data_IF_212682099018
#
_entry.id   IF_212682099018
#
_cell.length_a   1.000
_cell.length_b   1.000
_cell.length_c   1.000
_cell.angle_alpha   90.00
_cell.angle_beta   90.00
_cell.angle_gamma   90.00
#
_symmetry.space_group_name_H-M   'P 1'
#
loop_
_entity.id
_entity.type
_entity.pdbx_description
1 polymer ?
#
# COMPACT_ATOMS: atom_id res chain seq x y z
N UNK A 1 -13.65 -4.82 18.55
CA UNK A 1 -12.78 -5.67 17.96
C UNK A 1 -12.55 -5.57 16.10
N UNK A 2 -11.50 -4.85 16.32
CA UNK A 2 -10.66 -4.75 14.94
C UNK A 2 -10.56 -5.86 14.12
N UNK A 3 -11.10 -6.56 13.36
CA UNK A 3 -11.01 -7.16 12.25
C UNK A 3 -9.61 -7.46 11.32
N UNK A 4 -8.18 -7.86 11.69
CA UNK A 4 -7.42 -8.35 11.03
C UNK A 4 -7.79 -9.03 9.73
N UNK A 5 -7.16 -8.63 8.42
CA UNK A 5 -7.56 -9.30 7.20
C UNK A 5 -6.35 -9.51 6.46
N UNK A 6 -6.21 -10.84 5.82
CA UNK A 6 -5.64 -11.05 4.97
C UNK A 6 -5.51 -10.67 3.34
N UNK A 7 -4.49 -10.07 3.09
CA UNK A 7 -5.04 -9.49 1.69
C UNK A 7 -4.04 -10.14 0.71
N UNK A 8 -4.21 -10.87 -0.83
CA UNK A 8 -3.15 -11.52 -1.40
C UNK A 8 -3.57 -10.85 -2.70
N UNK A 9 -2.01 -10.19 -3.03
CA UNK A 9 -2.35 -9.07 -3.92
C UNK A 9 -1.40 -9.26 -4.85
N UNK A 10 -1.13 -9.56 -6.31
CA UNK A 10 0.13 -9.30 -7.35
C UNK A 10 0.19 -7.80 -7.96
N UNK A 11 1.34 -7.72 -8.20
CA UNK A 11 1.89 -6.74 -9.03
C UNK A 11 2.24 -7.65 -10.25
N UNK A 12 1.91 -7.39 -11.72
CA UNK A 12 2.06 -8.08 -12.44
C UNK A 12 3.94 -7.26 -13.59
N UNK A 13 3.69 -6.16 -13.55
CA UNK A 13 5.02 -5.46 -13.94
C UNK A 13 5.57 -4.80 -12.86
N UNK A 14 6.41 -5.20 -11.58
CA UNK A 14 6.65 -4.42 -10.72
C UNK A 14 8.03 -3.78 -11.05
N UNK A 15 8.72 -3.31 -12.21
CA UNK A 15 9.46 -2.59 -12.83
C UNK A 15 9.06 -1.78 -13.18
N UNK A 16 7.59 -1.30 -13.57
CA UNK A 16 7.19 -0.09 -13.82
C UNK A 16 5.98 0.17 -13.18
N UNK A 17 5.71 -0.63 -12.14
CA UNK A 17 5.02 -0.45 -10.98
C UNK A 17 5.46 1.00 -9.73
N UNK A 18 4.61 2.31 -10.65
CA UNK A 18 4.74 3.25 -9.83
C UNK A 18 3.03 4.16 -9.51
N UNK A 19 3.44 5.28 -8.48
CA UNK A 19 2.39 5.69 -8.32
C UNK A 19 2.18 7.18 -9.61
N UNK A 20 0.98 7.38 -9.21
CA UNK A 20 0.69 8.94 -10.19
C UNK A 20 1.60 10.04 -9.58
N UNK A 21 1.93 10.38 -8.61
CA UNK A 21 2.70 11.18 -8.25
C UNK A 21 4.57 10.93 -7.57
N UNK A 22 5.56 10.79 -8.45
CA UNK A 22 6.57 10.72 -8.28
C UNK A 22 7.09 10.44 -6.82
N UNK A 23 6.84 11.78 -6.42
CA UNK A 23 7.52 11.97 -4.97
C UNK A 23 6.88 10.94 -3.85
N UNK A 24 5.74 10.50 -4.17
CA UNK A 24 4.98 9.30 -3.37
C UNK A 24 5.14 8.12 -3.34
N UNK A 25 5.60 7.57 -5.27
CA UNK A 25 6.05 7.11 -5.43
C UNK A 25 6.94 5.47 -4.79
N UNK A 26 7.05 4.69 -4.78
CA UNK A 26 7.77 3.37 -4.41
C UNK A 26 9.30 3.81 -5.25
N UNK A 27 10.64 3.77 -5.36
CA UNK A 27 11.59 4.10 -5.89
C UNK A 27 12.73 2.45 -5.74
N UNK A 28 11.94 1.50 -5.14
CA UNK A 28 13.34 0.54 -4.91
C UNK A 28 13.20 -0.72 -6.18
N UNK A 29 14.48 -1.55 -5.92
CA UNK A 29 14.30 -1.93 -7.31
C UNK A 29 13.38 -3.73 -7.49
N UNK A 30 12.85 -4.53 -6.46
CA UNK A 30 12.59 -5.88 -5.82
C UNK A 30 11.39 -6.08 -5.65
N UNK A 31 10.96 -7.38 -4.59
CA UNK A 31 10.15 -7.32 -4.18
C UNK A 31 9.90 -7.26 -2.43
N UNK A 32 11.07 -7.49 -1.98
CA UNK A 32 11.59 -7.20 -0.84
C UNK A 32 11.21 -5.73 -0.27
N UNK A 33 11.78 -4.52 -1.23
CA UNK A 33 12.10 -3.23 -1.14
C UNK A 33 10.39 -2.55 -1.17
N UNK A 34 9.10 -3.56 -2.24
CA UNK A 34 7.97 -3.31 -2.51
C UNK A 34 7.24 -3.49 -0.86
N UNK A 35 7.53 -4.60 -0.23
CA UNK A 35 7.17 -5.22 0.81
C UNK A 35 6.96 -3.76 2.06
N UNK A 36 8.67 -3.58 1.96
CA UNK A 36 9.30 -2.63 2.75
C UNK A 36 8.24 -1.26 2.84
N UNK A 37 7.99 -0.98 1.52
CA UNK A 37 7.37 0.36 1.29
C UNK A 37 5.99 0.15 1.71
N UNK A 38 5.18 -0.80 1.34
CA UNK A 38 4.09 -0.61 2.00
C UNK A 38 3.84 -0.92 2.94
N UNK A 39 4.56 -2.08 4.18
CA UNK A 39 4.59 -1.94 5.27
C UNK A 39 4.82 -0.93 5.88
N UNK A 40 5.49 0.04 5.37
CA UNK A 40 5.49 1.28 6.26
C UNK A 40 4.26 2.31 6.07
N UNK A 41 3.89 2.61 4.33
CA UNK A 41 2.74 3.36 4.00
C UNK A 41 1.33 2.61 4.98
N UNK A 42 1.38 1.61 5.93
CA UNK A 42 0.91 1.05 6.36
C UNK A 42 0.67 1.46 8.46
N UNK A 43 1.80 1.52 8.67
CA UNK A 43 2.64 1.81 9.87
C UNK A 43 2.88 3.62 10.49
N UNK A 44 3.08 4.20 9.21
CA UNK A 44 2.98 5.65 9.20
C UNK A 44 1.77 6.07 8.09
N UNK A 45 1.76 7.21 9.15
CA UNK A 45 1.12 8.80 8.28
C UNK A 45 1.68 9.60 7.58
N UNK A 46 3.41 9.07 7.09
CA UNK A 46 3.90 10.12 6.53
C UNK A 46 3.48 10.01 5.03
N UNK A 47 3.18 9.12 4.11
CA UNK A 47 2.88 9.19 3.28
C UNK A 47 1.59 9.55 2.49
N UNK A 48 0.27 9.48 3.46
CA UNK A 48 -0.72 10.27 3.74
C UNK A 48 -0.55 11.93 4.30
N UNK A 49 0.19 12.12 4.64
CA UNK A 49 0.51 13.81 5.04
C UNK A 49 0.85 14.31 4.07
N UNK A 50 1.89 13.47 3.33
CA UNK A 50 2.52 14.28 2.27
C UNK A 50 1.69 14.11 0.71
N UNK A 51 0.52 13.41 1.12
CA UNK A 51 -0.10 13.15 0.11
C UNK A 51 -1.26 14.81 0.00
N UNK A 52 -1.89 14.51 1.27
CA UNK A 52 -2.57 15.47 1.83
C UNK A 52 -2.23 16.77 1.61
N UNK A 53 -1.08 17.32 1.90
CA UNK A 53 -0.48 18.43 1.86
C UNK A 53 0.00 18.75 0.17
N UNK A 54 -0.29 17.95 -0.75
CA UNK A 54 -0.97 18.20 -2.35
C UNK A 54 -1.84 18.29 -2.69
N UNK A 55 -2.96 18.43 -1.86
CA UNK A 55 -4.56 18.48 -2.43
C UNK A 55 -4.98 20.22 -2.40
N UNK A 56 -5.58 20.69 -3.07
CA UNK A 56 -5.91 22.16 -3.05
C UNK A 56 -5.97 22.55 -1.75
N UNK A 57 -6.93 21.86 -1.44
CA UNK A 57 -7.24 22.10 0.37
C UNK A 57 -6.95 21.02 1.41
N UNK A 58 -5.63 21.16 1.42
CA UNK A 58 -5.35 20.04 3.07
C UNK A 58 -6.14 19.62 4.09
N UNK A 59 -6.27 21.01 4.51
CA UNK A 59 -7.15 20.97 5.52
C UNK A 59 -8.74 20.29 5.81
N UNK A 60 -9.44 20.46 4.66
CA UNK A 60 -10.71 19.21 4.22
C UNK A 60 -10.83 18.17 3.76
N UNK A 61 -9.20 17.54 3.17
CA UNK A 61 -9.09 16.52 3.50
C UNK A 61 -9.58 15.16 4.89
N UNK A 62 -10.53 14.60 4.50
CA UNK A 62 -10.79 13.47 5.84
C UNK A 62 -9.84 12.66 6.30
N UNK A 63 -9.50 13.13 8.00
CA UNK A 63 -8.57 12.60 8.71
C UNK A 63 -8.41 11.37 8.26
N UNK A 64 -9.49 10.46 8.42
CA UNK A 64 -10.17 9.31 8.80
C UNK A 64 -8.95 8.23 7.88
N UNK A 65 -8.70 8.73 6.85
CA UNK A 65 -8.04 8.46 5.63
C UNK A 65 -6.66 8.16 6.04
N UNK A 66 -5.95 8.96 6.73
CA UNK A 66 -4.64 9.01 7.53
C UNK A 66 -4.92 7.89 8.44
N UNK A 67 -5.66 6.57 8.56
CA UNK A 67 -5.36 5.69 9.66
C UNK A 67 -4.08 4.58 9.79
N UNK A 68 -3.91 4.09 10.44
CA UNK A 68 -2.53 3.03 10.09
C UNK A 68 -2.99 2.41 11.27
N UNK A 69 -1.91 1.23 11.27
CA UNK A 69 -2.05 0.08 11.60
C UNK A 69 -0.33 -0.37 11.78
N UNK A 70 0.10 0.04 13.28
CA UNK A 70 1.58 -0.19 13.60
C UNK A 70 1.87 -1.75 13.46
N UNK A 71 1.25 -2.40 13.71
CA UNK A 71 1.17 -4.26 13.35
C UNK A 71 0.70 -4.71 11.92
N UNK A 72 0.92 -3.82 11.28
CA UNK A 72 0.38 -4.37 9.73
C UNK A 72 1.79 -5.00 9.43
N UNK A 73 1.79 -6.31 8.83
CA UNK A 73 2.91 -7.13 7.73
C UNK A 73 3.06 -7.10 6.67
N UNK A 74 3.89 -6.67 5.84
CA UNK A 74 3.88 -7.19 4.35
C UNK A 74 5.21 -8.13 4.05
N UNK A 75 4.66 -8.97 3.09
CA UNK A 75 5.90 -9.91 2.67
C UNK A 75 5.32 -9.68 1.03
N UNK A 76 6.74 -10.20 0.22
CA UNK A 76 6.84 -10.57 -1.13
C UNK A 76 7.70 -11.04 -1.52
N UNK A 77 7.39 -11.85 -2.99
CA UNK A 77 8.02 -12.81 -3.71
C UNK A 77 7.58 -12.49 -5.21
N UNK A 78 8.51 -13.11 -5.90
CA UNK A 78 8.84 -13.19 -7.18
C UNK A 78 8.21 -14.38 -7.18
N UNK A 79 7.40 -14.88 -8.41
CA UNK A 79 6.39 -15.88 -8.59
C UNK A 79 6.06 -16.01 -10.03
N UNK A 80 7.20 -16.55 -10.36
CA UNK A 80 7.30 -17.02 -11.71
C UNK A 80 7.07 -15.03 -12.85
N UNK A 81 6.68 -14.58 -13.41
CA UNK A 81 6.35 -13.50 -14.73
C UNK A 81 5.91 -11.84 -13.57
N UNK A 82 6.01 -12.27 -12.46
CA UNK A 82 4.78 -11.18 -11.55
C UNK A 82 5.45 -11.59 -9.75
N UNK A 83 4.92 -10.39 -9.19
CA UNK A 83 5.20 -10.57 -7.81
C UNK A 83 4.46 -10.79 -6.92
N UNK A 84 4.07 -11.72 -6.12
CA UNK A 84 2.80 -11.77 -5.15
C UNK A 84 3.42 -11.37 -3.63
N UNK A 85 2.36 -10.59 -3.47
CA UNK A 85 2.45 -10.02 -2.15
C UNK A 85 1.04 -10.34 -1.18
N UNK A 86 1.97 -10.75 0.05
CA UNK A 86 1.01 -10.82 1.40
C UNK A 86 0.98 -9.57 2.13
N UNK A 87 -0.40 -8.99 2.52
CA UNK A 87 -0.30 -8.14 3.29
C UNK A 87 -1.18 -8.09 4.60
N UNK A 88 -0.98 -8.25 5.79
CA UNK A 88 -1.86 -8.54 7.03
C UNK A 88 -2.11 -7.02 7.46
N UNK A 89 -3.46 -6.90 7.95
CA UNK A 89 -3.58 -5.51 8.28
C UNK A 89 -4.82 -5.56 8.77
N UNK A 90 -5.35 -4.83 9.81
CA UNK A 90 -6.30 -3.99 10.63
C UNK A 90 -7.19 -3.05 9.92
N UNK A 91 -6.07 -2.36 8.95
CA UNK A 91 -6.86 -1.29 7.47
C UNK A 91 -8.14 -1.94 6.56
N UNK A 92 -8.70 -0.82 6.51
CA UNK A 92 -10.24 -1.08 6.05
C UNK A 92 -9.36 -0.98 4.39
N UNK A 93 -10.09 -1.99 3.34
CA UNK A 93 -9.64 -2.29 1.87
C UNK A 93 -9.33 -0.39 1.44
N UNK A 94 -10.10 0.14 1.49
CA UNK A 94 -10.80 1.78 0.95
C UNK A 94 -9.27 2.19 0.88
N UNK A 95 -8.70 1.97 2.61
CA UNK A 95 -7.01 2.98 2.99
C UNK A 95 -5.82 2.02 2.45
N UNK A 96 -6.34 0.46 2.41
CA UNK A 96 -4.88 0.07 1.83
C UNK A 96 -4.74 -0.01 -0.11
N UNK A 97 -6.66 0.26 -0.61
CA UNK A 97 -6.25 0.40 -1.96
C UNK A 97 -5.54 1.77 -1.97
N UNK A 98 -5.82 2.72 -1.09
CA UNK A 98 -5.48 4.20 -1.98
C UNK A 98 -4.05 3.83 -1.36
N UNK A 99 -3.30 2.88 -0.06
CA UNK A 99 -2.12 3.70 -0.15
C UNK A 99 -1.23 2.69 -1.38
N UNK A 100 -1.71 1.59 -1.76
CA UNK A 100 -1.09 0.95 -2.70
C UNK A 100 -1.08 1.82 -3.80
N UNK A 101 -2.18 2.65 -4.59
CA UNK A 101 -2.21 3.51 -5.56
C UNK A 101 -1.45 4.80 -5.61
N UNK A 102 -1.14 5.07 -4.18
CA UNK A 102 0.28 6.03 -4.06
C UNK A 102 1.42 5.66 -4.25
N UNK A 103 2.05 4.32 -3.75
CA UNK A 103 3.01 3.87 -4.21
C UNK A 103 3.32 3.09 -5.63
N UNK A 104 2.43 2.66 -5.84
CA UNK A 104 3.00 1.27 -7.33
C UNK A 104 1.74 1.33 -7.94
N UNK A 105 0.59 2.75 -8.09
CA UNK A 105 -0.36 3.01 -9.13
C UNK A 105 -1.68 2.30 -8.87
N UNK A 106 -2.23 1.68 -10.42
CA UNK A 106 -3.09 0.57 -10.40
C UNK A 106 -2.48 -0.84 -11.00
N UNK A 107 -1.24 -0.69 -10.83
CA UNK A 107 -0.23 -2.20 -11.40
C UNK A 107 -0.62 -3.80 -10.27
N UNK A 108 -1.40 -3.34 -9.70
CA UNK A 108 -2.25 -4.43 -8.72
C UNK A 108 -2.98 -5.15 -8.37
N UNK A 109 -3.13 -6.21 -8.30
CA UNK A 109 -4.67 -6.89 -8.64
C UNK A 109 -4.68 -7.55 -6.76
N UNK A 110 -5.98 -7.35 -6.38
CA UNK A 110 -6.62 -8.12 -5.50
C UNK A 110 -6.90 -9.67 -5.57
N UNK A 111 -5.86 -10.89 -5.32
CA UNK A 111 -6.43 -12.14 -5.91
C UNK A 111 -7.36 -12.35 -4.68
N UNK A 112 -6.97 -12.62 -3.57
CA UNK A 112 -7.84 -12.89 -2.76
C UNK A 112 -7.52 -12.04 -0.85
N UNK A 113 -8.77 -12.15 -0.39
CA UNK A 113 -8.89 -11.75 0.93
C UNK A 113 -9.68 -12.49 1.89
N UNK A 114 -8.79 -12.26 3.20
CA UNK A 114 -8.89 -13.92 4.35
C UNK A 114 -8.84 -13.19 4.99
N UNK A 115 -9.87 -13.58 6.58
CA UNK A 115 -9.49 -12.73 7.90
C UNK A 115 -8.31 -13.59 8.18
N UNK A 116 -7.19 -12.72 9.07
CA UNK A 116 -6.28 -13.41 9.64
C UNK A 116 -6.57 -14.34 11.14
#
# INVERSE_FOLDING_TARGET
>A
MAIRSHYYLSVADLAHARGPVASLSYDGAGPNDLAAAVQNAMRSTDLFERWRAMQDEPDEVDPSLGAVDPQATASARVSDLRTDMDLITELPMSIVRQRLNLLIGNSWQLRDMRKA
#
